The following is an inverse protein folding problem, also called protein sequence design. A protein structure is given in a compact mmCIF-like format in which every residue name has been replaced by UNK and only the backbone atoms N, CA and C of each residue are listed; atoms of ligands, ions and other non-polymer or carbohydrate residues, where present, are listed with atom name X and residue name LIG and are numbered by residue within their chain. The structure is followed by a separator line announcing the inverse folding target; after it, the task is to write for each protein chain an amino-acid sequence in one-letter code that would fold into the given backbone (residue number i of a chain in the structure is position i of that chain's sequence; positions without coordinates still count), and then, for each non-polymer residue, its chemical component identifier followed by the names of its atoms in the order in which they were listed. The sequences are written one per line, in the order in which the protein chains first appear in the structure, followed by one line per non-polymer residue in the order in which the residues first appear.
data_IF_697367350436
#
_entry.id   IF_697367350436
#
_cell.length_a   1.000
_cell.length_b   1.000
_cell.length_c   1.000
_cell.angle_alpha   90.00
_cell.angle_beta   90.00
_cell.angle_gamma   90.00
#
_symmetry.space_group_name_H-M   'P 1'
#
loop_
_entity.id
_entity.type
_entity.pdbx_description
1 polymer ?
#
# COMPACT_ATOMS: atom_id res chain seq x y z
N UNK A 1 -58.60 12.35 15.73
CA UNK A 1 -57.79 12.57 14.48
C UNK A 1 -57.42 13.22 13.99
N UNK A 2 -55.94 13.54 14.21
CA UNK A 2 -55.40 14.71 14.05
C UNK A 2 -54.54 14.52 12.50
N UNK A 3 -54.47 15.45 11.75
CA UNK A 3 -53.61 14.72 10.39
C UNK A 3 -52.11 14.96 10.78
N UNK A 4 -50.81 13.84 10.85
CA UNK A 4 -49.96 13.78 10.90
C UNK A 4 -49.04 14.90 9.79
N UNK A 5 -48.68 15.94 10.42
CA UNK A 5 -47.59 16.81 8.80
C UNK A 5 -46.86 15.68 8.82
N UNK A 6 -46.69 16.29 7.42
CA UNK A 6 -45.75 15.28 6.64
C UNK A 6 -44.33 16.40 6.94
N UNK A 7 -43.41 15.66 8.04
CA UNK A 7 -41.99 16.52 8.11
C UNK A 7 -41.18 16.35 6.47
N UNK A 8 -40.66 17.40 6.04
CA UNK A 8 -40.29 17.10 4.16
C UNK A 8 -38.94 16.98 5.54
N UNK A 9 -38.80 15.77 4.11
CA UNK A 9 -37.65 15.40 4.75
C UNK A 9 -36.11 16.14 3.94
N UNK A 10 -35.51 15.59 5.62
CA UNK A 10 -34.33 16.64 5.50
C UNK A 10 -33.54 16.50 4.07
N UNK A 11 -33.02 17.82 3.83
CA UNK A 11 -32.52 18.10 2.46
C UNK A 11 -30.65 17.89 2.98
N UNK A 12 -30.57 16.82 2.04
CA UNK A 12 -29.30 16.74 2.24
C UNK A 12 -28.18 17.93 1.69
N UNK A 13 -27.64 18.21 2.95
CA UNK A 13 -26.71 19.40 2.53
C UNK A 13 -25.31 17.99 1.96
N UNK A 14 -24.43 18.15 0.98
CA UNK A 14 -22.98 17.77 0.05
C UNK A 14 -22.46 17.56 1.71
N UNK A 15 -22.51 16.33 1.89
CA UNK A 15 -21.23 15.82 2.81
C UNK A 15 -20.11 16.82 2.72
N UNK A 16 -19.53 17.20 3.71
CA UNK A 16 -18.49 17.39 3.47
C UNK A 16 -17.48 17.06 3.90
N UNK A 17 -15.85 17.11 2.83
CA UNK A 17 -15.08 16.15 3.01
C UNK A 17 -14.41 15.88 4.49
N UNK A 18 -14.56 15.03 5.27
CA UNK A 18 -14.03 15.02 6.59
C UNK A 18 -12.73 13.77 7.15
N UNK A 19 -12.09 14.02 8.01
CA UNK A 19 -10.73 13.38 8.30
C UNK A 19 -10.93 12.13 9.26
N UNK A 20 -10.46 10.94 9.40
CA UNK A 20 -10.29 9.99 10.16
C UNK A 20 -9.00 9.78 10.46
N UNK A 21 -8.07 8.94 11.69
CA UNK A 21 -7.80 8.72 11.82
C UNK A 21 -7.15 6.91 11.49
N UNK A 22 -6.53 6.38 10.74
CA UNK A 22 -6.43 4.87 10.40
C UNK A 22 -5.81 4.23 11.40
N UNK A 23 -6.69 3.34 11.56
CA UNK A 23 -6.15 2.00 12.71
C UNK A 23 -5.97 0.71 11.82
N UNK A 24 -5.25 0.02 12.42
CA UNK A 24 -5.06 -1.42 12.52
C UNK A 24 -3.84 -1.36 10.62
N UNK A 25 -3.24 -3.24 10.94
CA UNK A 25 -2.53 -3.39 9.69
C UNK A 25 -3.82 -3.31 7.97
N UNK A 26 -4.77 -4.04 8.07
CA UNK A 26 -5.54 -4.62 7.32
C UNK A 26 -4.80 -3.46 5.71
N UNK A 27 -4.87 -2.24 5.87
CA UNK A 27 -4.49 -1.56 4.74
C UNK A 27 -3.23 -1.36 4.50
N UNK A 28 -2.37 -2.61 4.90
CA UNK A 28 -0.85 -2.00 4.83
C UNK A 28 -0.22 -2.70 3.68
N UNK A 29 0.85 -2.02 2.84
CA UNK A 29 1.35 -1.33 3.37
C UNK A 29 0.58 0.58 2.61
N UNK A 30 -0.67 0.26 1.52
CA UNK A 30 -1.21 1.07 1.14
C UNK A 30 -1.79 2.82 2.39
N UNK A 31 -2.35 2.22 3.61
CA UNK A 31 -2.38 3.18 4.85
C UNK A 31 -1.47 2.29 5.72
N UNK A 32 -0.78 3.05 6.74
CA UNK A 32 -0.12 2.60 7.85
C UNK A 32 -0.77 3.48 9.42
N UNK A 33 -0.90 2.95 10.80
CA UNK A 33 -1.35 2.90 11.18
C UNK A 33 -0.93 4.39 11.99
N UNK A 34 -1.79 5.08 12.16
CA UNK A 34 -1.70 6.50 12.80
C UNK A 34 -1.43 7.57 11.97
N UNK A 35 -1.96 7.05 10.25
CA UNK A 35 -2.26 8.19 9.51
C UNK A 35 -3.36 8.84 9.38
N UNK A 36 -3.54 9.79 9.42
CA UNK A 36 -4.60 10.43 9.10
C UNK A 36 -5.39 10.83 7.66
N UNK A 37 -6.70 10.05 7.67
CA UNK A 37 -7.17 9.43 6.08
C UNK A 37 -8.26 10.78 5.67
N UNK A 38 -8.16 11.38 4.59
CA UNK A 38 -9.07 12.28 3.78
C UNK A 38 -9.81 11.62 3.45
N UNK A 39 -11.08 11.70 4.17
CA UNK A 39 -12.48 11.17 2.95
C UNK A 39 -13.17 11.78 2.61
N UNK A 40 -13.40 11.96 1.00
CA UNK A 40 -13.99 12.49 0.41
C UNK A 40 -15.88 11.62 0.06
N UNK A 41 -17.00 12.44 0.33
CA UNK A 41 -18.51 11.60 0.48
C UNK A 41 -18.56 11.46 -1.39
N UNK A 42 -19.48 10.39 -1.96
CA UNK A 42 -19.41 9.90 -3.13
C UNK A 42 -20.28 11.12 -3.70
N UNK A 43 -21.11 11.89 -2.96
CA UNK A 43 -21.63 12.87 -3.87
C UNK A 43 -22.10 12.81 -5.01
N UNK A 44 -22.81 11.61 -5.42
CA UNK A 44 -23.56 10.95 -7.00
C UNK A 44 -22.35 10.74 -8.16
N UNK A 45 -21.11 10.58 -7.39
CA UNK A 45 -20.18 10.18 -8.20
C UNK A 45 -20.31 8.49 -8.20
N UNK A 46 -19.50 7.80 -9.44
CA UNK A 46 -19.83 5.90 -9.45
C UNK A 46 -18.57 5.68 -8.45
N UNK A 47 -19.48 4.77 -7.91
CA UNK A 47 -18.11 3.78 -7.22
C UNK A 47 -17.82 2.79 -8.11
N UNK A 48 -16.44 3.28 -8.26
CA UNK A 48 -15.46 1.59 -8.57
C UNK A 48 -14.62 0.95 -8.28
N UNK A 49 -14.59 -0.59 -8.67
CA UNK A 49 -13.91 -1.41 -8.60
C UNK A 49 -12.24 -0.40 -8.26
N UNK A 50 -11.49 -0.49 -7.47
CA UNK A 50 -10.24 0.16 -6.67
C UNK A 50 -10.07 1.09 -5.97
N UNK A 51 -11.60 1.97 -5.92
CA UNK A 51 -11.34 2.89 -4.83
C UNK A 51 -11.06 1.97 -3.72
N UNK A 52 -10.56 2.78 -2.68
CA UNK A 52 -10.54 3.00 -0.95
C UNK A 52 -11.61 3.32 -0.53
N UNK A 53 -12.54 3.04 0.19
CA UNK A 53 -13.62 3.25 0.80
C UNK A 53 -13.85 3.29 2.73
N UNK A 54 -14.06 4.40 2.99
CA UNK A 54 -14.66 4.06 4.75
C UNK A 54 -15.96 3.74 4.69
N UNK A 55 -16.31 2.92 5.74
CA UNK A 55 -17.63 2.76 5.82
C UNK A 55 -17.92 1.90 7.40
N UNK A 56 -18.91 1.55 7.16
CA UNK A 56 -19.88 0.83 8.30
C UNK A 56 -20.37 -0.12 8.53
N UNK A 57 -19.77 -1.26 8.76
CA UNK A 57 -19.75 -2.89 8.14
C UNK A 57 -21.38 -3.25 8.63
N UNK A 58 -22.15 -3.99 7.98
CA UNK A 58 -22.75 -4.71 8.58
C UNK A 58 -23.51 -5.14 10.37
N UNK A 59 -22.48 -5.52 9.93
CA UNK A 59 -22.37 -6.23 11.67
C UNK A 59 -21.39 -5.67 13.07
N UNK A 60 -20.69 -5.04 12.74
CA UNK A 60 -20.13 -3.76 13.71
C UNK A 60 -20.07 -2.35 13.26
N UNK A 61 -20.37 -2.01 14.35
CA UNK A 61 -20.17 0.05 14.43
C UNK A 61 -18.68 0.14 14.70
N UNK A 62 -18.28 -0.19 14.45
CA UNK A 62 -16.51 0.05 13.80
C UNK A 62 -16.02 0.60 12.82
N UNK A 63 -15.98 1.48 12.62
CA UNK A 63 -15.34 1.66 10.84
C UNK A 63 -14.48 0.95 10.34
N UNK A 64 -14.82 1.02 9.25
CA UNK A 64 -13.47 -0.05 8.25
C UNK A 64 -12.93 1.00 7.02
N UNK A 65 -12.08 0.73 6.56
CA UNK A 65 -11.11 1.22 5.09
C UNK A 65 -10.87 -0.32 4.31
N UNK A 66 -11.40 -0.16 3.26
CA UNK A 66 -10.88 -1.59 2.43
C UNK A 66 -11.28 -0.33 1.32
N UNK A 67 -10.62 -1.45 0.44
CA UNK A 67 -10.39 -1.74 -1.50
C UNK A 67 -11.58 -2.54 -1.71
N UNK A 68 -12.56 -1.59 -2.65
CA UNK A 68 -14.03 -2.06 -3.57
C UNK A 68 -13.15 -2.85 -4.50
N UNK A 69 -13.22 -4.56 -4.26
CA UNK A 69 -12.91 -5.07 -5.47
C UNK A 69 -13.69 -6.03 -6.59
N UNK A 70 -14.99 -5.89 -6.08
CA UNK A 70 -16.26 -5.92 -6.65
C UNK A 70 -17.75 -4.85 -6.96
N UNK A 71 -18.25 -4.78 -7.84
CA UNK A 71 -19.07 -3.78 -7.14
C UNK A 71 -20.47 -4.83 -8.18
N UNK A 72 -21.67 -5.08 -7.63
CA UNK A 72 -22.81 -5.86 -8.16
C UNK A 72 -24.28 -5.28 -7.97
N UNK A 73 -24.92 -5.06 -8.32
CA UNK A 73 -26.58 -4.92 -7.61
C UNK A 73 -27.16 -5.40 -6.89
N UNK A 74 -26.40 -6.60 -6.25
CA UNK A 74 -26.76 -6.75 -4.99
C UNK A 74 -25.79 -6.40 -3.32
N UNK A 75 -24.81 -5.88 -3.91
CA UNK A 75 -23.84 -4.89 -3.44
C UNK A 75 -22.50 -4.71 -3.79
N UNK A 76 -21.38 -4.36 -2.56
CA UNK A 76 -20.19 -4.16 -2.65
C UNK A 76 -19.49 -5.25 -2.39
N UNK A 77 -18.24 -5.90 -2.88
CA UNK A 77 -17.64 -6.77 -2.09
C UNK A 77 -16.05 -5.82 -1.79
N UNK A 78 -15.98 -5.81 -0.73
CA UNK A 78 -14.20 -5.05 0.23
C UNK A 78 -12.90 -6.22 0.07
N UNK A 79 -11.93 -5.68 0.51
CA UNK A 79 -11.08 -6.35 0.28
C UNK A 79 -9.28 -5.31 1.38
N UNK A 80 -9.08 -5.82 2.37
CA UNK A 80 -8.45 -5.38 2.79
C UNK A 80 -6.74 -5.54 2.01
N UNK A 81 -5.93 -4.35 1.75
CA UNK A 81 -4.60 -5.03 0.64
C UNK A 81 -3.52 -6.03 1.63
N UNK A 82 -3.78 -6.12 2.59
CA UNK A 82 -2.91 -7.07 3.80
C UNK A 82 -3.95 -8.03 3.93
N UNK A 83 -5.06 -8.05 3.88
CA UNK A 83 -5.95 -9.65 4.22
C UNK A 83 -5.48 -10.25 2.88
N UNK A 84 -5.95 -12.05 3.66
CA UNK A 84 -5.74 -13.00 3.12
C UNK A 84 -6.84 -13.17 2.20
N UNK A 85 -8.22 -12.65 2.73
CA UNK A 85 -9.84 -12.98 1.95
C UNK A 85 -10.34 -11.90 2.46
N UNK A 86 -11.43 -11.83 1.09
CA UNK A 86 -12.32 -10.69 1.01
C UNK A 86 -12.95 -10.65 2.35
N UNK A 87 -13.69 -9.40 2.10
CA UNK A 87 -14.58 -9.29 3.44
C UNK A 87 -16.08 -10.33 3.58
N UNK A 88 -16.04 -11.18 4.02
CA UNK A 88 -17.54 -12.26 4.32
C UNK A 88 -18.72 -11.73 3.87
N UNK A 89 -18.81 -10.26 3.94
CA UNK A 89 -20.35 -9.67 3.82
C UNK A 89 -20.09 -8.78 2.17
N UNK A 90 -21.32 -8.65 1.79
CA UNK A 90 -21.53 -7.81 1.33
C UNK A 90 -22.13 -6.47 1.90
N UNK A 91 -21.35 -5.55 1.62
CA UNK A 91 -21.38 -3.82 1.63
C UNK A 91 -23.13 -3.09 1.17
N UNK A 92 -23.73 -2.61 1.71
CA UNK A 92 -24.63 -1.96 1.35
C UNK A 92 -23.84 -0.31 0.64
N UNK A 93 -24.58 -0.21 -0.15
CA UNK A 93 -24.57 1.29 -1.03
C UNK A 93 -23.91 2.47 0.19
N UNK A 94 -25.60 2.11 0.94
CA UNK A 94 -25.90 3.08 1.76
C UNK A 94 -24.65 3.18 3.47
N UNK A 95 -24.13 2.09 3.49
CA UNK A 95 -23.21 2.33 4.43
C UNK A 95 -21.90 2.82 4.01
N UNK A 96 -20.99 3.24 3.03
CA UNK A 96 -19.83 3.88 2.91
C UNK A 96 -20.76 5.27 2.80
N UNK A 97 -19.27 6.11 3.68
CA UNK A 97 -19.68 7.21 4.01
C UNK A 97 -18.83 8.02 3.23
N UNK A 98 -17.61 7.10 2.48
CA UNK A 98 -16.71 7.83 1.20
C UNK A 98 -15.76 7.56 0.84
N UNK A 99 -14.68 8.08 0.07
CA UNK A 99 -14.11 7.73 -0.32
C UNK A 99 -12.43 8.16 0.15
N UNK A 100 -11.52 7.23 0.41
CA UNK A 100 -9.87 7.86 1.20
C UNK A 100 -9.57 8.00 -0.21
N UNK A 101 -9.31 9.31 -0.46
CA UNK A 101 -8.55 10.39 -1.53
C UNK A 101 -7.12 10.64 -1.01
N UNK A 102 -6.58 10.83 0.01
CA UNK A 102 -5.15 11.02 0.50
C UNK A 102 -5.15 10.50 2.06
N UNK A 103 -3.45 10.28 2.48
CA UNK A 103 -3.98 9.83 3.32
C UNK A 103 -2.24 10.90 4.36
N UNK A 104 -2.14 11.23 5.50
CA UNK A 104 -1.22 11.97 5.58
C UNK A 104 -0.03 11.49 7.05
N UNK A 105 0.84 11.27 6.60
CA UNK A 105 2.05 11.09 7.69
C UNK A 105 2.97 11.90 7.73
N UNK A 106 2.47 12.80 8.80
CA UNK A 106 2.75 13.80 9.66
C UNK A 106 2.70 14.98 8.63
N UNK A 107 3.47 15.83 7.85
CA UNK A 107 3.20 16.84 6.81
C UNK A 107 3.46 16.22 5.75
N UNK A 108 3.75 15.05 5.53
CA UNK A 108 3.44 14.42 3.74
C UNK A 108 2.01 14.18 3.56
N UNK A 109 1.24 14.64 2.60
CA UNK A 109 0.12 13.93 1.92
C UNK A 109 0.75 13.48 0.92
N UNK A 110 0.19 12.04 1.01
CA UNK A 110 -0.23 11.26 -0.31
C UNK A 110 -1.50 10.88 -1.07
N UNK A 111 -1.36 11.09 -1.91
CA UNK A 111 -2.58 10.95 -2.43
C UNK A 111 -2.94 9.17 -2.88
N UNK A 112 -4.21 8.80 -2.33
CA UNK A 112 -4.67 7.76 -2.57
C UNK A 112 -5.36 6.86 -3.90
N UNK A 113 -4.61 5.98 -4.68
CA UNK A 113 -5.13 5.50 -5.50
C UNK A 113 -6.45 4.82 -5.64
N UNK A 114 -7.17 5.03 -6.31
CA UNK A 114 -8.85 4.23 -6.66
C UNK A 114 -8.33 4.26 -7.81
N UNK A 115 -9.82 3.19 -8.34
CA UNK A 115 -10.25 2.83 -9.85
C UNK A 115 -9.14 2.20 -10.77
N UNK A 116 -9.08 2.19 -11.76
CA UNK A 116 -7.77 1.12 -12.31
C UNK A 116 -6.77 1.32 -11.89
N UNK A 117 -6.03 2.44 -11.69
CA UNK A 117 -4.95 2.94 -11.14
C UNK A 117 -4.66 1.77 -9.78
N UNK A 118 -5.69 2.27 -8.72
CA UNK A 118 -6.15 1.61 -7.40
C UNK A 118 -5.55 0.14 -7.53
N UNK A 119 -6.54 -0.74 -8.60
CA UNK A 119 -6.61 -1.86 -8.74
C UNK A 119 -5.51 -2.75 -9.06
N UNK A 120 -4.37 -2.11 -9.89
CA UNK A 120 -3.23 -2.24 -10.63
C UNK A 120 -2.40 -2.34 -9.56
N UNK A 121 -2.34 -1.10 -8.41
CA UNK A 121 -1.68 -1.04 -7.32
C UNK A 121 -1.77 -1.98 -6.72
N UNK A 122 -3.25 -2.49 -5.87
CA UNK A 122 -3.42 -3.52 -5.06
C UNK A 122 -2.86 -5.20 -5.60
N UNK A 123 -3.02 -5.45 -6.81
CA UNK A 123 -2.76 -6.74 -7.49
C UNK A 123 -0.86 -6.43 -7.39
N UNK A 124 -0.37 -5.38 -7.49
CA UNK A 124 1.23 -5.29 -7.69
C UNK A 124 1.61 -6.08 -6.20
N UNK A 125 0.93 -5.16 -5.08
CA UNK A 125 1.02 -5.17 -3.75
C UNK A 125 0.92 -6.88 -3.47
N UNK A 126 0.04 -7.66 -3.93
CA UNK A 126 -0.58 -8.86 -3.74
C UNK A 126 0.55 -9.67 -4.46
N UNK A 127 1.33 -9.75 -5.36
CA UNK A 127 1.65 -10.38 -6.34
C UNK A 127 3.46 -10.16 -5.64
N UNK A 128 3.86 -9.10 -4.90
CA UNK A 128 5.05 -9.08 -4.14
C UNK A 128 4.37 -9.56 -2.73
N UNK A 129 4.05 -9.55 -2.17
CA UNK A 129 3.37 -10.56 -0.80
C UNK A 129 3.53 -11.90 -1.31
N UNK A 130 3.22 -12.48 -2.30
CA UNK A 130 2.73 -13.41 -2.76
C UNK A 130 4.76 -13.88 -3.01
N UNK A 131 5.35 -13.61 -3.78
CA UNK A 131 6.52 -13.28 -4.22
C UNK A 131 7.88 -13.26 -3.08
N UNK A 132 7.31 -12.91 -2.19
CA UNK A 132 7.98 -12.84 -1.07
C UNK A 132 7.88 -14.36 0.06
N UNK A 133 6.44 -14.60 -0.18
CA UNK A 133 6.28 -15.64 1.28
C UNK A 133 6.15 -17.21 -0.41
N UNK A 134 5.71 -17.39 -1.21
CA UNK A 134 6.15 -17.92 -1.90
C UNK A 134 6.82 -17.87 -3.53
N UNK A 135 8.36 -18.75 -3.12
CA UNK A 135 9.06 -18.94 -4.28
C UNK A 135 9.43 -20.50 -4.40
N UNK A 136 8.49 -20.50 -5.49
CA UNK A 136 8.77 -21.65 -5.95
C UNK A 136 10.16 -22.22 -6.22
N UNK A 137 10.57 -23.04 -5.82
CA UNK A 137 12.24 -23.48 -6.11
C UNK A 137 12.91 -23.25 -7.76
N UNK A 138 11.63 -23.12 -9.00
CA UNK A 138 12.09 -22.67 -9.64
C UNK A 138 11.56 -20.98 -10.25
N UNK A 139 11.25 -20.29 -9.75
CA UNK A 139 11.48 -18.94 -8.97
C UNK A 139 12.54 -18.69 -8.92
N UNK A 140 12.73 -18.90 -7.62
CA UNK A 140 13.95 -18.99 -6.79
C UNK A 140 15.42 -18.90 -7.74
N UNK A 141 15.33 -20.34 -8.42
CA UNK A 141 16.68 -20.50 -9.23
C UNK A 141 16.84 -19.57 -10.17
N UNK A 142 16.00 -19.29 -10.79
CA UNK A 142 15.91 -18.33 -12.32
C UNK A 142 15.98 -16.94 -11.53
N UNK A 143 15.44 -16.09 -10.42
CA UNK A 143 15.86 -14.99 -9.52
C UNK A 143 17.36 -14.93 -9.68
N UNK A 144 18.02 -16.21 -8.54
CA UNK A 144 19.41 -15.77 -8.24
C UNK A 144 20.11 -16.53 -9.56
N UNK A 145 19.78 -16.81 -10.75
CA UNK A 145 20.69 -17.13 -11.78
C UNK A 145 20.39 -15.98 -12.60
N UNK A 146 19.78 -15.15 -12.50
CA UNK A 146 19.78 -13.74 -13.01
C UNK A 146 20.47 -12.30 -11.98
N UNK A 147 19.92 -12.77 -10.63
CA UNK A 147 20.85 -11.71 -10.16
C UNK A 147 22.49 -12.32 -9.63
N UNK A 148 22.94 -13.10 -9.95
CA UNK A 148 24.59 -13.50 -10.53
C UNK A 148 25.07 -13.37 -11.79
N UNK A 149 23.92 -12.75 -13.11
CA UNK A 149 24.28 -12.87 -13.74
C UNK A 149 24.52 -10.82 -14.20
N UNK A 150 24.47 -10.44 -13.28
CA UNK A 150 24.02 -8.57 -13.06
C UNK A 150 23.75 -7.87 -14.38
N UNK A 151 23.01 -8.68 -15.40
CA UNK A 151 22.46 -8.24 -16.52
C UNK A 151 21.97 -6.68 -16.28
N UNK A 152 20.34 -7.14 -15.42
CA UNK A 152 19.85 -5.94 -15.15
C UNK A 152 20.42 -4.54 -14.50
N UNK A 153 21.74 -5.18 -14.11
CA UNK A 153 22.32 -3.97 -13.27
C UNK A 153 23.64 -3.48 -14.37
N UNK A 154 23.52 -4.07 -15.37
CA UNK A 154 24.41 -3.29 -16.55
C UNK A 154 23.71 -2.28 -17.76
N UNK A 155 22.35 -2.66 -17.44
CA UNK A 155 22.00 -2.08 -17.82
C UNK A 155 20.76 -0.63 -17.96
N UNK A 156 21.02 -0.53 -16.41
CA UNK A 156 20.53 0.34 -15.39
C UNK A 156 21.19 1.81 -16.13
N UNK A 157 20.08 2.75 -16.22
CA UNK A 157 20.71 4.23 -16.79
C UNK A 157 21.20 4.87 -15.34
N UNK A 158 22.19 5.40 -15.47
CA UNK A 158 23.06 6.08 -14.22
C UNK A 158 22.17 6.74 -13.23
N UNK A 159 20.95 7.40 -13.28
CA UNK A 159 20.54 8.01 -12.45
C UNK A 159 19.81 6.40 -11.07
N UNK A 160 19.60 5.50 -11.43
CA UNK A 160 19.03 4.19 -11.09
C UNK A 160 20.40 3.16 -10.86
N UNK A 161 21.27 3.92 -11.04
CA UNK A 161 22.42 2.84 -9.95
C UNK A 161 22.17 3.08 -8.52
N UNK A 162 22.37 1.95 -8.12
CA UNK A 162 22.65 1.59 -6.71
C UNK A 162 23.67 2.30 -5.60
N UNK A 163 23.91 3.15 -4.98
CA UNK A 163 24.63 3.79 -4.28
C UNK A 163 24.83 3.28 -2.55
N UNK A 164 25.74 3.01 -2.28
CA UNK A 164 26.39 3.00 -0.80
C UNK A 164 26.60 4.39 -0.14
N UNK A 165 25.58 4.37 1.38
CA UNK A 165 25.69 6.34 1.39
C UNK A 165 26.11 5.63 2.89
N UNK A 166 26.86 5.92 3.89
CA UNK A 166 27.28 5.84 5.15
C UNK A 166 26.83 7.15 5.86
N UNK A 167 25.84 6.12 6.84
CA UNK A 167 25.41 6.95 8.17
C UNK A 167 26.16 6.96 9.02
N UNK A 168 26.94 8.17 9.62
CA UNK A 168 27.51 8.16 10.82
C UNK A 168 26.36 8.72 11.99
N UNK A 169 26.07 7.52 12.17
CA UNK A 169 25.61 7.62 14.33
C UNK A 169 25.69 7.37 15.09
N UNK A 170 25.51 7.75 16.39
CA UNK A 170 26.22 7.23 17.67
C UNK A 170 27.65 6.78 17.39
N UNK A 171 28.71 7.08 16.56
CA UNK A 171 29.83 6.76 17.01
C UNK A 171 29.95 5.63 15.97
N UNK A 172 29.25 4.77 15.09
CA UNK A 172 29.05 3.96 14.52
C UNK A 172 28.64 3.98 13.15
N UNK A 173 29.49 3.31 12.15
CA UNK A 173 28.97 3.67 10.28
C UNK A 173 28.03 2.25 10.22
N UNK A 174 26.92 3.51 9.40
CA UNK A 174 25.93 2.49 9.65
C UNK A 174 25.79 2.61 7.85
N UNK A 175 25.99 1.09 7.28
CA UNK A 175 26.42 1.21 5.32
C UNK A 175 24.54 1.16 5.21
N UNK A 176 24.48 1.81 4.44
CA UNK A 176 22.55 2.04 3.33
C UNK A 176 22.89 1.92 1.93
N UNK A 177 22.07 1.18 1.02
CA UNK A 177 22.48 0.87 0.16
C UNK A 177 20.80 1.29 -0.56
N UNK A 178 21.05 2.52 -1.45
CA UNK A 178 20.15 2.86 -2.02
C UNK A 178 19.68 2.97 -3.22
N UNK A 179 18.40 2.92 -4.40
CA UNK A 179 18.63 2.85 -5.52
C UNK A 179 17.46 4.24 -5.84
N UNK A 180 17.57 5.32 -6.63
CA UNK A 180 17.34 6.57 -6.39
C UNK A 180 16.86 6.99 -4.63
N UNK A 181 15.90 7.65 -4.59
CA UNK A 181 15.58 7.85 -3.29
C UNK A 181 15.32 6.87 -1.83
N UNK A 182 15.59 5.75 -2.64
CA UNK A 182 14.57 4.43 -1.48
C UNK A 182 16.01 3.61 -1.05
N UNK A 183 15.68 3.41 0.12
CA UNK A 183 17.19 2.63 0.75
C UNK A 183 16.43 1.04 0.72
N UNK A 184 17.25 0.26 0.08
CA UNK A 184 16.79 -1.30 -0.88
C UNK A 184 17.87 -2.25 0.14
N UNK A 185 18.77 -1.59 0.88
CA UNK A 185 19.35 -2.84 1.60
C UNK A 185 20.05 -1.87 2.55
N UNK A 186 20.88 -3.16 3.52
CA UNK A 186 21.75 -2.28 5.02
C UNK A 186 22.54 -3.57 4.92
N UNK A 187 24.18 -2.83 5.84
CA UNK A 187 25.57 -3.68 5.76
C UNK A 187 24.73 -4.01 7.20
N UNK A 188 25.53 -5.70 7.76
CA UNK A 188 25.31 -6.28 8.90
C UNK A 188 26.41 -6.28 8.93
N UNK A 189 27.32 -5.71 9.91
CA UNK A 189 28.01 -5.67 10.51
C UNK A 189 28.76 -6.80 11.47
N UNK A 190 27.95 -7.57 11.91
CA UNK A 190 28.30 -8.91 12.30
C UNK A 190 28.44 -10.06 11.65
N UNK A 191 27.42 -10.11 10.40
CA UNK A 191 27.31 -11.13 9.42
C UNK A 191 28.15 -11.04 8.40
N UNK A 192 28.98 -9.72 8.25
CA UNK A 192 29.77 -9.04 7.65
C UNK A 192 28.98 -9.34 5.81
N UNK A 193 28.11 -9.12 5.47
CA UNK A 193 27.40 -9.55 4.70
C UNK A 193 25.89 -7.98 4.48
N UNK A 194 25.47 -7.81 3.10
CA UNK A 194 24.69 -7.04 2.55
C UNK A 194 23.53 -8.10 2.95
N UNK A 195 22.46 -6.76 3.83
CA UNK A 195 20.82 -7.63 3.73
C UNK A 195 19.96 -6.81 2.70
N UNK A 196 19.95 -7.35 1.34
CA UNK A 196 19.24 -6.55 0.08
C UNK A 196 17.81 -7.12 0.57
N UNK A 197 16.78 -6.17 0.09
CA UNK A 197 15.41 -6.46 0.53
C UNK A 197 15.30 -7.09 -1.38
N UNK A 198 14.17 -8.26 -1.26
CA UNK A 198 13.55 -8.44 -2.82
C UNK A 198 12.59 -7.50 -2.95
N UNK A 199 12.89 -7.73 -4.33
CA UNK A 199 13.41 -7.74 -5.61
C UNK A 199 14.27 -7.06 -6.01
N UNK A 200 15.29 -6.74 -5.10
CA UNK A 200 15.91 -5.14 -5.87
C UNK A 200 17.32 -5.68 -5.60
N UNK A 201 17.70 -7.24 -5.33
CA UNK A 201 18.92 -7.89 -5.54
C UNK A 201 19.31 -7.96 -6.90
N UNK A 202 18.50 -8.00 -7.61
CA UNK A 202 18.72 -7.90 -9.60
C UNK A 202 19.18 -6.87 -10.01
N UNK A 203 19.03 -5.54 -9.29
CA UNK A 203 19.41 -4.15 -9.83
C UNK A 203 21.13 -3.84 -9.34
N UNK A 204 21.67 -5.02 -8.27
CA UNK A 204 22.92 -4.80 -7.36
C UNK A 204 23.59 -5.84 -8.28
N UNK A 205 25.16 -5.43 -8.24
CA UNK A 205 25.80 -6.70 -8.57
C UNK A 205 26.68 -7.20 -6.87
N UNK A 206 26.08 -8.35 -6.60
CA UNK A 206 26.98 -8.86 -6.01
C UNK A 206 28.17 -8.90 -5.31
N UNK A 207 28.53 -8.54 -6.61
CA UNK A 207 30.72 -9.17 -6.83
C UNK A 207 30.92 -7.58 -6.39
N UNK A 208 30.22 -6.82 -6.42
CA UNK A 208 30.82 -5.39 -5.89
C UNK A 208 30.64 -5.09 -4.31
N UNK A 209 29.53 -5.98 -3.99
CA UNK A 209 29.42 -5.73 -2.58
C UNK A 209 30.12 -6.55 -1.47
N UNK A 210 30.78 -7.28 -1.60
CA UNK A 210 31.85 -8.33 -1.12
C UNK A 210 32.79 -7.61 -0.09
N UNK A 211 33.16 -6.63 -1.03
CA UNK A 211 34.42 -5.88 0.08
C UNK A 211 33.51 -4.79 0.70
N UNK A 212 33.93 -4.62 2.02
CA UNK A 212 33.92 -3.47 3.03
C UNK A 212 34.28 -2.15 2.52
N UNK A 213 32.74 -1.32 2.35
CA UNK A 213 33.23 -0.30 1.55
C UNK A 213 34.13 0.42 2.58
N UNK A 214 35.27 0.98 2.28
CA UNK A 214 36.45 1.74 2.52
C UNK A 214 36.02 3.10 2.51
#
# INVERSE_FOLDING_TARGET
MHPKEFEPAKKNRPEKMFFAAYAGPSMNPTLRESEMMEIMPYDRRPLRVGDVVFFLPPKNDQPVVHRIIRVTPAGISTFGDNNTHEDTFLLPFGNIKGRVVAAWRGQKRRKIAGGLQGRLTSRWLHWRGVLDRSVSPLVHSLYYALSHRAVIARLLPAPFRPRVIVFHARGRDQFHLLLGPRIIGRYDDQKHQWYIQRPFRLFVDDRILQERPD
#
